data_IF_482660290177
#
_entry.id   IF_482660290177
#
_cell.length_a   1.000
_cell.length_b   1.000
_cell.length_c   1.000
_cell.angle_alpha   90.00
_cell.angle_beta   90.00
_cell.angle_gamma   90.00
#
_symmetry.space_group_name_H-M   'P 1'
#
loop_
_entity.id
_entity.type
_entity.pdbx_description
1 polymer ?
#
# COMPACT_ATOMS: atom_id res chain seq x y z
N UNK A 1 29.08 9.50 5.04
CA UNK A 1 28.30 9.30 3.77
C UNK A 1 27.23 10.22 3.57
N UNK A 2 26.91 11.48 3.25
CA UNK A 2 25.47 11.67 3.20
C UNK A 2 24.87 11.13 1.88
N UNK A 3 23.99 9.81 1.42
CA UNK A 3 23.51 8.79 0.98
C UNK A 3 22.41 10.33 0.63
N UNK A 4 22.83 10.61 -1.03
CA UNK A 4 21.90 11.56 -1.85
C UNK A 4 21.18 10.60 -1.79
N UNK A 5 19.94 10.97 -1.23
CA UNK A 5 18.09 10.66 -1.32
C UNK A 5 18.06 10.14 -2.56
N UNK A 6 17.37 9.28 -2.98
CA UNK A 6 16.91 8.77 -3.99
C UNK A 6 15.59 9.19 -4.42
N UNK A 7 15.18 9.58 -5.90
CA UNK A 7 13.65 10.08 -6.20
C UNK A 7 12.71 8.98 -5.17
N UNK A 8 12.83 7.79 -4.98
CA UNK A 8 12.49 6.61 -4.35
C UNK A 8 11.91 7.24 -2.70
N UNK A 9 12.63 7.80 -2.03
CA UNK A 9 12.99 8.17 -0.62
C UNK A 9 11.85 9.36 -0.63
N UNK A 10 12.19 10.16 -1.55
CA UNK A 10 11.34 11.85 -1.52
C UNK A 10 9.97 11.51 -1.86
N UNK A 11 9.65 10.58 -2.69
CA UNK A 11 8.55 10.17 -3.10
C UNK A 11 7.46 9.32 -2.14
N UNK A 12 8.51 8.73 -1.16
CA UNK A 12 7.56 7.40 -0.49
C UNK A 12 6.50 8.27 0.75
N UNK A 13 6.63 8.98 1.27
CA UNK A 13 5.55 10.01 2.44
C UNK A 13 4.32 10.20 1.33
N UNK A 14 4.30 10.62 -0.01
CA UNK A 14 3.48 10.81 -0.84
C UNK A 14 2.57 9.60 -1.56
N UNK A 15 3.47 8.05 -1.84
CA UNK A 15 2.82 7.32 -2.29
C UNK A 15 1.94 6.45 -1.21
N UNK A 16 2.87 6.42 -0.03
CA UNK A 16 2.44 5.62 1.26
C UNK A 16 1.18 6.65 1.90
N UNK A 17 1.31 7.56 2.14
CA UNK A 17 -0.43 8.16 2.12
C UNK A 17 -1.28 7.82 1.17
N UNK A 18 -0.93 8.50 -0.13
CA UNK A 18 -2.03 8.90 -0.95
C UNK A 18 -2.73 7.41 -1.41
N UNK A 19 -1.56 6.68 -1.58
CA UNK A 19 -1.89 5.05 -2.37
C UNK A 19 -2.56 4.54 -1.23
N UNK A 20 -2.97 4.88 0.17
CA UNK A 20 -3.33 3.99 1.36
C UNK A 20 -4.87 5.24 1.80
N UNK A 21 -4.69 5.94 1.44
CA UNK A 21 -5.81 6.98 2.24
C UNK A 21 -7.90 6.73 1.89
N UNK A 22 -7.63 6.18 0.64
CA UNK A 22 -8.70 5.81 0.17
C UNK A 22 -9.69 4.39 1.12
N UNK A 23 -8.47 3.80 1.61
CA UNK A 23 -8.82 2.36 2.17
C UNK A 23 -9.36 2.46 3.92
N UNK A 24 -9.61 4.10 4.08
CA UNK A 24 -10.01 4.11 5.22
C UNK A 24 -11.17 5.74 5.65
N UNK A 25 -11.41 5.37 4.18
CA UNK A 25 -12.33 6.79 3.78
C UNK A 25 -13.65 6.19 3.56
N UNK A 26 -14.71 7.60 3.63
CA UNK A 26 -15.96 7.27 3.50
C UNK A 26 -16.52 7.00 2.12
N UNK A 27 -16.01 6.86 1.35
CA UNK A 27 -16.28 5.99 0.02
C UNK A 27 -15.99 5.03 0.42
N UNK A 28 -14.99 4.21 0.63
CA UNK A 28 -15.36 2.75 0.74
C UNK A 28 -15.82 2.34 1.60
N UNK A 29 -16.56 3.13 2.49
CA UNK A 29 -17.48 2.63 3.53
C UNK A 29 -19.13 2.66 2.81
N UNK A 30 -19.22 3.34 2.54
CA UNK A 30 -20.20 3.68 1.47
C UNK A 30 -20.45 2.59 0.48
N UNK A 31 -19.34 2.34 -0.16
CA UNK A 31 -19.35 1.12 -1.10
C UNK A 31 -19.64 0.08 -0.67
N UNK A 32 -18.99 -0.61 0.71
CA UNK A 32 -19.44 -1.65 1.76
C UNK A 32 -20.74 -1.90 2.05
N UNK A 33 -21.54 -0.93 2.14
CA UNK A 33 -22.80 -0.87 2.46
C UNK A 33 -23.61 -1.40 1.23
N UNK A 34 -23.07 -0.63 0.10
CA UNK A 34 -24.15 -0.78 -1.44
C UNK A 34 -23.50 -2.72 -1.86
N UNK A 35 -22.24 -2.94 -1.52
CA UNK A 35 -22.13 -4.69 -1.69
C UNK A 35 -22.62 -5.26 -0.30
N UNK A 36 -22.95 -5.32 0.42
CA UNK A 36 -23.56 -5.82 1.23
C UNK A 36 -22.70 -6.35 2.75
N UNK A 37 -21.69 -5.64 2.25
CA UNK A 37 -20.29 -5.99 3.75
C UNK A 37 -20.26 -5.25 4.97
N UNK A 38 -19.69 -5.77 6.14
CA UNK A 38 -19.64 -4.48 7.09
C UNK A 38 -18.52 -3.68 6.79
N UNK A 39 -18.53 -2.59 7.60
CA UNK A 39 -17.26 -1.92 7.53
C UNK A 39 -16.17 -2.10 7.31
N UNK A 40 -14.86 -2.02 7.00
CA UNK A 40 -13.68 -2.33 7.14
C UNK A 40 -13.34 -3.97 6.46
N UNK A 41 -14.29 -4.34 5.43
CA UNK A 41 -14.25 -5.57 4.70
C UNK A 41 -13.57 -5.71 3.68
N UNK A 42 -13.87 -4.52 2.82
CA UNK A 42 -13.19 -4.20 1.48
C UNK A 42 -11.69 -4.16 1.40
N UNK A 43 -11.24 -3.19 2.65
CA UNK A 43 -9.82 -2.96 3.10
C UNK A 43 -9.40 -4.61 2.92
N UNK A 44 -9.96 -5.99 3.69
CA UNK A 44 -9.49 -7.00 3.47
C UNK A 44 -9.76 -8.04 2.55
N UNK A 45 -11.19 -8.15 2.02
CA UNK A 45 -11.67 -9.05 0.78
C UNK A 45 -11.28 -8.44 -0.10
N UNK A 46 -11.54 -7.15 -0.65
CA UNK A 46 -11.26 -6.08 -2.04
C UNK A 46 -9.98 -5.91 -2.29
N UNK A 47 -8.99 -5.95 -1.68
CA UNK A 47 -7.72 -6.01 -1.09
C UNK A 47 -6.91 -6.79 -1.97
N UNK A 48 -7.51 -8.20 -1.27
CA UNK A 48 -7.05 -9.41 -1.65
C UNK A 48 -7.50 -10.34 -2.70
N UNK A 49 -8.87 -9.89 -3.07
CA UNK A 49 -9.82 -10.45 -4.12
C UNK A 49 -8.92 -10.48 -5.05
N UNK A 50 -8.16 -10.16 -5.64
CA UNK A 50 -7.14 -9.79 -6.93
C UNK A 50 -6.12 -11.64 -6.92
N UNK A 51 -6.53 -12.05 -5.84
CA UNK A 51 -5.59 -13.11 -5.90
C UNK A 51 -6.64 -14.61 -5.74
N UNK A 52 -8.17 -13.98 -5.85
CA UNK A 52 -9.39 -15.07 -6.10
C UNK A 52 -9.48 -15.53 -4.23
N UNK A 53 -9.72 -16.71 -4.38
CA UNK A 53 -10.36 -16.63 -2.84
C UNK A 53 -9.65 -17.69 -1.98
N UNK A 54 -8.51 -16.85 -1.50
CA UNK A 54 -6.71 -17.07 -0.52
C UNK A 54 -7.59 -17.55 0.42
N UNK A 55 -7.07 -18.60 1.13
CA UNK A 55 -6.71 -18.84 2.87
C UNK A 55 -6.87 -17.86 3.42
N UNK A 56 -7.41 -17.70 4.81
CA UNK A 56 -7.55 -16.52 5.57
C UNK A 56 -5.95 -16.13 6.09
N UNK A 57 -4.87 -17.02 6.78
CA UNK A 57 -3.59 -16.81 6.67
C UNK A 57 -2.85 -16.61 5.75
N UNK A 58 -3.16 -17.16 4.80
CA UNK A 58 -2.35 -16.44 3.46
C UNK A 58 -2.61 -15.09 3.39
N UNK A 59 -3.47 -14.87 3.53
CA UNK A 59 -4.55 -12.99 3.44
C UNK A 59 -3.22 -11.95 4.52
N UNK A 60 -3.20 -13.17 5.43
CA UNK A 60 -2.91 -12.61 6.24
C UNK A 60 -0.99 -12.29 6.57
N UNK A 61 -0.51 -13.18 5.73
CA UNK A 61 1.07 -12.87 5.41
C UNK A 61 1.12 -12.46 4.35
N UNK A 62 0.50 -12.09 3.22
CA UNK A 62 0.58 -11.17 2.40
C UNK A 62 0.23 -9.72 3.20
N UNK A 63 -0.57 -9.33 3.89
CA UNK A 63 -0.47 -8.22 4.44
C UNK A 63 0.81 -7.90 5.39
N UNK A 64 0.86 -8.81 6.15
CA UNK A 64 2.10 -8.21 7.01
C UNK A 64 1.97 -7.96 8.07
N UNK A 65 1.10 -6.90 8.26
CA UNK A 65 0.97 -5.92 9.42
C UNK A 65 -0.27 -6.00 10.84
N UNK A 66 -1.13 -7.02 10.26
CA UNK A 66 -2.09 -7.69 10.93
C UNK A 66 -1.91 -8.55 11.10
N UNK A 67 -2.90 -9.23 12.72
CA UNK A 67 -2.45 -10.70 13.38
C UNK A 67 -3.57 -11.54 12.23
N UNK A 68 -3.64 -13.43 12.62
CA UNK A 68 -3.82 -13.83 11.53
C UNK A 68 -5.67 -13.69 12.11
N UNK A 69 -6.22 -13.73 13.47
CA UNK A 69 -7.39 -13.86 13.79
C UNK A 69 -8.21 -12.62 12.77
N UNK A 70 -7.82 -11.78 12.76
CA UNK A 70 -7.90 -10.99 12.13
C UNK A 70 -8.87 -11.10 11.21
N UNK A 71 -8.09 -11.96 10.11
CA UNK A 71 -8.27 -12.11 8.66
C UNK A 71 -9.59 -13.40 8.96
N UNK A 72 -9.42 -14.50 9.86
CA UNK A 72 -10.25 -15.68 9.88
C UNK A 72 -11.26 -15.16 10.37
N UNK A 73 -11.45 -14.12 11.23
CA UNK A 73 -12.85 -13.19 11.20
C UNK A 73 -13.56 -12.26 10.60
N UNK A 74 -12.91 -11.90 9.55
CA UNK A 74 -13.16 -11.21 8.37
C UNK A 74 -13.14 -11.50 6.84
N UNK A 75 -12.59 -12.64 6.51
CA UNK A 75 -12.31 -12.47 5.20
C UNK A 75 -12.89 -14.09 4.83
N UNK A 76 -13.74 -14.61 5.72
CA UNK A 76 -15.04 -16.19 5.36
C UNK A 76 -15.79 -15.66 4.91
N UNK A 77 -16.93 -14.71 6.13
CA UNK A 77 -18.11 -14.22 5.72
C UNK A 77 -18.53 -13.02 4.56
N UNK A 78 -17.31 -12.45 4.40
CA UNK A 78 -17.32 -11.63 3.50
C UNK A 78 -16.58 -12.03 1.82
N UNK A 79 -15.68 -13.53 1.49
CA UNK A 79 -16.28 -14.45 0.24
C UNK A 79 -17.32 -14.51 0.17
N UNK A 80 -17.89 -15.70 1.21
CA UNK A 80 -19.42 -15.75 1.24
C UNK A 80 -20.27 -14.67 0.47
N UNK A 81 -20.02 -13.92 0.88
CA UNK A 81 -21.05 -12.33 0.45
C UNK A 81 -20.51 -11.94 -0.84
N UNK A 82 -19.42 -11.90 -1.06
CA UNK A 82 -18.90 -11.25 -2.15
C UNK A 82 -17.95 -12.08 -3.26
N UNK A 83 -18.17 -12.31 -4.21
CA UNK A 83 -17.28 -13.48 -5.11
C UNK A 83 -15.95 -12.23 -5.21
N UNK A 84 -14.93 -13.14 -5.96
CA UNK A 84 -13.23 -12.39 -6.16
C UNK A 84 -13.57 -11.45 -7.40
N UNK A 85 -13.88 -11.62 -7.90
CA UNK A 85 -13.95 -10.57 -9.27
C UNK A 85 -15.23 -9.13 -8.91
N UNK A 86 -16.24 -9.30 -7.98
CA UNK A 86 -16.93 -8.22 -7.93
C UNK A 86 -15.96 -7.59 -6.63
N UNK A 87 -15.57 -8.16 -5.83
CA UNK A 87 -15.05 -7.70 -4.56
C UNK A 87 -13.43 -6.50 -5.20
N UNK A 88 -12.85 -7.03 -5.90
CA UNK A 88 -12.09 -6.07 -7.12
C UNK A 88 -12.67 -5.66 -7.73
N UNK A 89 -13.97 -4.98 -8.30
CA UNK A 89 -14.58 -4.10 -9.23
C UNK A 89 -14.92 -3.07 -7.78
N UNK A 90 -15.75 -3.60 -7.05
CA UNK A 90 -16.18 -2.86 -5.19
C UNK A 90 -14.91 -2.21 -4.97
N UNK A 91 -13.68 -2.35 -4.59
CA UNK A 91 -12.35 -1.97 -4.26
C UNK A 91 -11.88 -1.18 -5.12
N UNK A 92 -11.88 -1.11 -6.79
CA UNK A 92 -11.70 -0.08 -7.58
C UNK A 92 -12.54 0.97 -7.71
N UNK A 93 -14.02 0.89 -7.41
CA UNK A 93 -14.74 1.79 -7.13
C UNK A 93 -14.44 2.41 -5.61
N UNK A 94 -14.52 1.97 -4.90
CA UNK A 94 -14.34 2.63 -3.82
C UNK A 94 -12.60 3.85 -3.92
N UNK A 95 -11.55 3.39 -4.87
CA UNK A 95 -11.09 4.39 -4.61
C UNK A 95 -11.23 5.22 -6.07
N UNK A 96 -11.76 5.13 -7.01
CA UNK A 96 -12.50 6.25 -7.91
C UNK A 96 -13.40 7.17 -7.81
N UNK A 97 -14.32 6.78 -6.42
CA UNK A 97 -15.11 7.75 -5.78
C UNK A 97 -14.03 8.54 -5.04
N UNK A 98 -12.96 8.09 -4.12
CA UNK A 98 -12.15 8.93 -2.96
C UNK A 98 -11.70 9.87 -4.04
N UNK A 99 -11.30 9.38 -5.21
CA UNK A 99 -10.11 10.39 -6.65
C UNK A 99 -10.97 11.25 -6.64
N UNK A 100 -12.29 11.21 -7.34
CA UNK A 100 -13.18 12.57 -7.71
C UNK A 100 -13.67 13.43 -6.49
N UNK A 101 -13.63 12.95 -5.17
CA UNK A 101 -13.63 13.74 -4.35
C UNK A 101 -12.34 14.67 -4.20
N UNK A 102 -11.16 13.66 -3.74
CA UNK A 102 -9.82 14.35 -3.52
C UNK A 102 -9.31 14.81 -4.51
N UNK A 103 -8.86 14.38 -5.75
CA UNK A 103 -7.94 14.60 -6.72
C UNK A 103 -8.27 15.16 -7.90
N UNK A 104 -9.66 15.62 -8.16
CA UNK A 104 -10.54 16.43 -9.01
C UNK A 104 -9.94 17.95 -9.08
N UNK A 105 -9.10 18.54 -8.11
CA UNK A 105 -8.27 19.69 -8.36
C UNK A 105 -7.09 19.90 -9.16
N UNK A 106 -6.46 18.44 -8.98
CA UNK A 106 -5.47 17.99 -9.77
C UNK A 106 -4.94 18.43 -11.00
N UNK A 107 -4.23 19.13 -11.66
CA UNK A 107 -3.78 19.65 -12.81
C UNK A 107 -3.17 18.31 -13.65
N UNK A 108 -3.55 18.32 -14.54
CA UNK A 108 -3.18 17.29 -16.20
C UNK A 108 -3.53 16.16 -15.26
N UNK A 109 -4.27 15.48 -14.72
CA UNK A 109 -4.21 13.62 -13.51
C UNK A 109 -3.90 12.64 -14.83
N UNK A 110 -4.27 12.73 -15.90
CA UNK A 110 -3.86 11.35 -16.78
C UNK A 110 -2.36 11.90 -16.99
N UNK A 111 -1.66 12.77 -17.38
CA UNK A 111 -0.20 12.88 -17.00
C UNK A 111 0.32 12.13 -16.02
N UNK A 112 0.08 12.29 -14.99
CA UNK A 112 0.59 11.90 -13.67
C UNK A 112 0.31 9.90 -13.50
N UNK A 113 -1.08 9.99 -13.74
CA UNK A 113 -1.66 8.75 -13.90
C UNK A 113 -0.64 7.99 -15.03
N UNK A 114 -0.21 8.40 -15.91
CA UNK A 114 0.53 7.63 -17.08
C UNK A 114 2.39 7.62 -17.06
N UNK A 115 2.89 8.67 -15.93
CA UNK A 115 3.94 8.13 -15.56
C UNK A 115 4.19 7.30 -14.36
N UNK A 116 3.31 6.90 -13.91
CA UNK A 116 2.76 6.03 -12.40
C UNK A 116 2.51 4.34 -13.55
N UNK A 117 1.61 4.76 -14.10
CA UNK A 117 1.56 3.28 -14.62
C UNK A 117 2.45 2.91 -15.92
N UNK A 118 3.91 3.42 -16.53
CA UNK A 118 4.86 2.91 -17.33
C UNK A 118 5.79 2.89 -15.77
N UNK A 119 6.07 3.09 -14.58
CA UNK A 119 6.77 2.22 -13.85
C UNK A 119 5.73 1.07 -13.23
N UNK A 120 4.39 0.84 -13.24
CA UNK A 120 4.10 -0.19 -12.69
C UNK A 120 4.18 -1.04 -13.74
N UNK A 121 4.19 -0.79 -14.92
CA UNK A 121 4.14 -1.74 -15.95
C UNK A 121 5.58 -2.56 -16.28
N UNK A 122 6.49 -1.42 -15.93
CA UNK A 122 8.22 -1.87 -16.16
C UNK A 122 8.47 -2.91 -14.96
N UNK A 123 7.82 -2.68 -14.21
CA UNK A 123 8.09 -3.11 -12.51
C UNK A 123 7.81 -4.70 -13.03
N UNK A 124 8.87 -5.79 -12.67
CA UNK A 124 8.77 -7.30 -12.39
C UNK A 124 7.63 -7.39 -11.10
N UNK A 125 6.99 -8.32 -11.27
CA UNK A 125 5.91 -8.82 -10.08
C UNK A 125 5.77 -10.17 -9.62
N UNK A 126 7.17 -10.92 -10.25
CA UNK A 126 7.43 -11.93 -9.32
C UNK A 126 8.28 -12.01 -8.13
N UNK A 127 7.06 -12.51 -7.14
CA UNK A 127 7.20 -12.52 -5.51
C UNK A 127 6.32 -11.65 -4.81
N UNK A 128 5.95 -10.66 -5.78
CA UNK A 128 5.11 -9.55 -5.28
C UNK A 128 3.65 -9.92 -5.43
N UNK A 129 2.55 -11.07 -4.67
CA UNK A 129 1.56 -11.05 -5.38
C UNK A 129 0.57 -10.08 -4.98
N UNK A 130 0.35 -9.07 -4.22
CA UNK A 130 -0.65 -8.52 -3.99
C UNK A 130 -0.43 -7.07 -5.30
N UNK A 131 0.48 -6.95 -5.61
CA UNK A 131 1.17 -6.16 -7.03
C UNK A 131 0.61 -6.69 -8.26
N UNK A 132 1.14 -8.20 -8.25
CA UNK A 132 1.08 -8.66 -9.26
C UNK A 132 -0.69 -8.84 -9.59
N UNK A 133 -1.43 -8.98 -9.00
CA UNK A 133 -2.00 -9.40 -8.82
C UNK A 133 -3.33 -7.53 -9.53
N UNK A 134 -2.71 -6.62 -8.75
CA UNK A 134 -3.90 -4.91 -9.08
C UNK A 134 -2.56 -4.70 -9.91
N UNK A 135 -1.54 -4.97 -10.59
CA UNK A 135 -0.87 -4.63 -11.67
C UNK A 135 -1.44 -5.15 -13.45
N UNK A 136 -2.40 -6.29 -13.17
CA UNK A 136 -2.92 -6.60 -14.08
C UNK A 136 -4.75 -6.77 -14.02
N UNK A 137 -5.38 -5.99 -12.77
CA UNK A 137 -6.98 -5.65 -12.70
C UNK A 137 -6.90 -4.68 -13.92
N UNK A 138 -8.31 -4.59 -13.99
CA UNK A 138 -8.77 -3.93 -15.04
C UNK A 138 -9.16 -2.37 -14.71
N UNK A 139 -8.58 -1.41 -15.68
CA UNK A 139 -7.56 0.14 -14.95
C UNK A 139 -9.14 0.94 -15.29
N UNK A 140 -9.09 1.40 -14.64
CA UNK A 140 -10.14 2.76 -14.69
C UNK A 140 -9.80 3.69 -16.29
N UNK A 141 -10.94 4.02 -16.65
CA UNK A 141 -10.56 5.20 -17.91
C UNK A 141 -10.35 6.46 -17.63
N UNK A 142 -11.09 6.91 -16.91
CA UNK A 142 -11.00 8.38 -17.10
C UNK A 142 -9.93 9.04 -15.90
N UNK A 143 -9.34 10.00 -15.97
CA UNK A 143 -7.97 10.09 -15.80
C UNK A 143 -8.04 10.37 -14.37
N UNK A 144 -8.70 11.02 -13.38
CA UNK A 144 -8.81 11.34 -12.29
C UNK A 144 -8.99 9.88 -11.27
N UNK A 145 -9.61 8.88 -11.80
CA UNK A 145 -9.81 7.51 -11.07
C UNK A 145 -8.14 7.02 -11.59
N UNK A 146 -7.82 7.22 -12.45
CA UNK A 146 -6.92 6.17 -13.39
C UNK A 146 -5.51 6.69 -12.39
N UNK A 147 -5.62 8.20 -11.95
CA UNK A 147 -4.59 8.41 -10.77
C UNK A 147 -4.58 7.71 -9.53
N UNK A 148 -5.40 7.72 -8.76
CA UNK A 148 -6.20 7.06 -8.07
C UNK A 148 -5.78 5.69 -7.47
N UNK A 149 -6.16 4.87 -8.67
CA UNK A 149 -6.10 3.46 -8.87
C UNK A 149 -3.91 3.40 -9.43
N UNK A 150 -3.47 4.24 -10.00
CA UNK A 150 -2.44 4.24 -10.11
C UNK A 150 -1.31 4.36 -8.71
N UNK A 151 -1.50 5.22 -8.19
CA UNK A 151 -1.55 5.25 -6.59
C UNK A 151 -1.40 4.42 -5.82
N UNK A 152 -2.40 3.47 -5.70
CA UNK A 152 -2.64 2.45 -5.17
C UNK A 152 -1.94 1.17 -5.32
N UNK A 153 -1.60 0.85 -6.93
CA UNK A 153 -1.05 -0.31 -7.40
C UNK A 153 0.35 0.08 -7.39
N UNK A 154 0.83 1.43 -7.28
CA UNK A 154 2.47 1.62 -6.96
C UNK A 154 2.62 1.45 -5.46
N UNK A 155 1.44 1.92 -4.45
CA UNK A 155 1.87 1.38 -3.48
C UNK A 155 1.41 -0.01 -2.95
N UNK A 156 1.23 -0.89 -3.66
CA UNK A 156 1.60 -2.23 -3.39
C UNK A 156 2.31 -2.74 -3.93
N UNK A 157 3.19 -2.32 -5.54
CA UNK A 157 4.68 -2.50 -5.67
C UNK A 157 5.66 -2.18 -4.43
N UNK A 158 5.82 -0.80 -4.22
CA UNK A 158 6.83 -0.54 -2.50
C UNK A 158 6.22 -1.50 -1.72
N UNK A 159 5.30 -1.87 -0.85
CA UNK A 159 4.99 -2.40 -0.15
C UNK A 159 5.15 -3.74 -0.13
N UNK A 160 4.94 -4.88 -1.31
CA UNK A 160 6.07 -6.05 -1.82
C UNK A 160 7.41 -5.87 -1.76
N UNK A 161 7.88 -4.89 -2.00
CA UNK A 161 9.35 -5.13 -2.59
C UNK A 161 9.66 -4.39 -1.29
N UNK A 162 9.15 -3.83 -0.15
CA UNK A 162 9.57 -3.47 0.97
C UNK A 162 9.88 -5.08 2.19
N UNK A 163 8.49 -5.68 1.93
CA UNK A 163 8.35 -7.10 2.54
C UNK A 163 9.64 -7.64 1.78
N UNK A 164 10.01 -8.20 0.53
CA UNK A 164 11.07 -8.88 0.18
C UNK A 164 12.79 -8.41 0.73
N UNK A 165 12.48 -6.90 0.95
CA UNK A 165 13.65 -6.32 1.51
C UNK A 165 13.79 -6.97 2.93
N UNK A 166 12.89 -6.80 3.99
CA UNK A 166 12.47 -6.95 5.40
C UNK A 166 12.73 -8.54 5.33
N UNK A 167 12.60 -9.44 4.46
CA UNK A 167 12.46 -11.08 4.55
C UNK A 167 13.94 -11.08 4.49
N UNK A 168 14.73 -10.12 3.36
CA UNK A 168 16.17 -10.71 3.30
C UNK A 168 17.28 -10.15 3.75
N UNK A 169 17.09 -9.12 4.82
CA UNK A 169 17.57 -8.68 6.12
C UNK A 169 17.26 -9.57 7.42
N UNK A 170 16.27 -10.59 7.22
CA UNK A 170 16.16 -11.35 8.69
C UNK A 170 14.86 -11.10 9.63
N UNK A 171 14.14 -9.99 9.06
CA UNK A 171 12.87 -9.31 10.10
C UNK A 171 12.09 -9.40 9.52
N UNK A 172 10.93 -9.85 9.96
CA UNK A 172 9.33 -9.79 10.16
C UNK A 172 8.70 -8.47 10.03
N UNK A 173 7.73 -8.78 9.49
CA UNK A 173 6.76 -7.30 8.89
C UNK A 173 6.47 -6.93 10.73
N UNK A 174 5.87 -7.50 11.60
CA UNK A 174 5.86 -6.92 13.21
C UNK A 174 6.90 -6.58 14.07
N UNK A 175 8.29 -7.05 13.35
CA UNK A 175 9.55 -6.77 13.77
C UNK A 175 9.96 -5.47 13.18
N UNK A 176 9.72 -5.18 11.73
CA UNK A 176 9.74 -4.01 11.44
C UNK A 176 9.22 -2.75 12.16
N UNK A 177 8.01 -3.10 12.27
CA UNK A 177 6.76 -2.24 12.70
C UNK A 177 7.26 -1.87 14.43
N UNK A 178 7.81 -2.46 15.20
CA UNK A 178 8.67 -2.58 16.39
C UNK A 178 9.83 -1.72 16.18
N UNK A 179 10.56 -1.72 14.95
CA UNK A 179 11.59 -0.65 15.08
C UNK A 179 11.34 0.44 14.45
N UNK A 180 10.48 0.84 13.74
CA UNK A 180 10.13 1.73 12.90
C UNK A 180 9.67 3.28 13.38
N UNK A 181 10.80 4.37 13.75
CA UNK A 181 10.65 5.36 14.50
C UNK A 181 9.05 5.65 14.88
N UNK A 182 8.17 5.78 13.85
CA UNK A 182 6.59 6.12 13.97
C UNK A 182 5.72 4.61 14.59
N UNK A 183 6.32 3.50 14.87
CA UNK A 183 5.72 2.23 15.36
C UNK A 183 5.37 1.78 16.23
N UNK A 184 6.35 0.94 16.93
CA UNK A 184 6.39 0.47 17.87
C UNK A 184 5.26 -0.10 18.34
N UNK A 185 5.11 -0.58 19.98
CA UNK A 185 3.56 -1.33 20.39
C UNK A 185 2.61 -0.32 20.05
N UNK A 186 2.16 0.56 19.98
CA UNK A 186 1.34 1.73 20.04
C UNK A 186 0.75 1.19 18.43
N UNK A 187 1.26 1.47 17.45
CA UNK A 187 1.12 0.82 16.42
C UNK A 187 0.49 -0.18 15.65
N UNK A 188 1.02 -1.53 16.67
CA UNK A 188 0.66 -2.90 16.55
C UNK A 188 -0.67 -2.91 17.56
N UNK A 189 -1.23 -2.26 18.64
CA UNK A 189 -2.47 -2.18 19.02
C UNK A 189 -3.55 -1.18 18.02
N UNK A 190 -3.48 -0.40 17.37
CA UNK A 190 -4.33 0.22 16.43
C UNK A 190 -4.15 -0.86 14.98
N UNK A 191 -3.62 -1.69 15.01
CA UNK A 191 -3.62 -3.04 13.88
C UNK A 191 -4.27 -4.13 14.61
N UNK A 192 -4.88 -4.31 15.30
CA UNK A 192 -5.67 -5.20 16.17
C UNK A 192 -5.24 -6.25 16.61
N UNK A 193 -3.84 -5.96 17.25
CA UNK A 193 -3.08 -6.83 18.22
C UNK A 193 -3.57 -7.15 19.13
N UNK A 194 -3.88 -8.05 20.14
CA UNK A 194 -3.71 -8.37 21.29
C UNK A 194 -2.77 -7.45 22.02
N UNK A 195 -2.82 -6.94 23.55
CA UNK A 195 -1.95 -6.37 23.93
C UNK A 195 -1.19 -7.57 24.45
N UNK A 196 -1.29 -8.62 24.99
CA UNK A 196 -0.38 -9.65 25.67
C UNK A 196 0.49 -10.02 23.86
N UNK A 197 -0.37 -10.41 22.60
CA UNK A 197 0.36 -10.55 21.85
C UNK A 197 1.66 -9.47 21.41
N UNK A 198 1.28 -7.90 21.49
CA UNK A 198 2.04 -7.18 21.00
C UNK A 198 3.06 -7.06 22.09
N UNK A 199 3.04 -7.08 23.39
CA UNK A 199 3.83 -7.41 24.44
C UNK A 199 5.01 -8.58 24.18
N UNK A 200 4.91 -9.60 23.73
CA UNK A 200 5.49 -10.73 23.34
C UNK A 200 6.40 -10.58 22.26
N UNK A 201 5.94 -9.56 20.75
CA UNK A 201 6.41 -9.17 19.76
C UNK A 201 7.28 -8.17 20.25
N UNK A 202 6.92 -7.12 20.99
CA UNK A 202 7.87 -6.33 21.41
C UNK A 202 8.95 -7.28 22.12
N UNK A 203 8.84 -7.72 23.28
CA UNK A 203 9.98 -8.72 23.86
C UNK A 203 10.72 -9.76 23.12
N UNK A 204 10.19 -9.92 22.00
CA UNK A 204 10.83 -10.79 21.00
C UNK A 204 12.10 -9.61 20.16
N UNK A 205 11.32 -8.96 19.72
CA UNK A 205 12.22 -7.72 18.57
C UNK A 205 13.41 -6.87 19.19
N UNK A 206 13.47 -6.57 20.97
CA UNK A 206 14.22 -6.19 21.60
C UNK A 206 15.58 -6.99 21.79
N UNK A 207 15.54 -8.44 21.92
CA UNK A 207 16.42 -9.59 21.96
C UNK A 207 17.54 -9.49 20.84
N UNK A 208 17.24 -8.52 19.36
CA UNK A 208 17.74 -8.55 18.34
C UNK A 208 18.44 -7.37 18.26
N UNK A 209 19.88 -7.64 18.65
CA UNK A 209 20.59 -6.40 18.87
C UNK A 209 20.93 -5.54 17.87
N UNK A 210 20.42 -6.41 16.62
CA UNK A 210 20.94 -5.19 15.39
C UNK A 210 19.65 -5.22 14.83
N UNK A 211 18.60 -5.21 15.09
CA UNK A 211 17.01 -4.78 14.94
C UNK A 211 16.76 -3.65 13.69
N UNK A 212 17.71 -2.22 14.45
CA UNK A 212 17.18 -0.94 14.14
C UNK A 212 17.95 -0.85 12.93
N UNK A 213 19.01 -1.28 12.89
CA UNK A 213 20.30 -1.48 11.72
C UNK A 213 19.67 -2.40 10.47
N UNK A 214 19.03 -3.51 10.62
CA UNK A 214 19.11 -4.34 9.52
C UNK A 214 17.10 -3.62 8.82
N UNK A 215 16.42 -2.72 9.41
CA UNK A 215 15.16 -2.18 9.89
C UNK A 215 15.37 -0.63 8.57
N UNK A 216 17.10 -0.42 9.28
CA UNK A 216 17.52 0.55 8.07
C UNK A 216 18.13 0.44 6.86
N UNK A 217 18.07 -0.82 6.99
CA UNK A 217 19.21 -1.53 5.56
C UNK A 217 17.99 -2.39 4.71
N UNK A 218 16.78 -2.85 5.19
CA UNK A 218 15.73 -3.02 4.60
C UNK A 218 15.30 -1.68 3.93
N UNK A 219 15.02 -0.61 4.44
CA UNK A 219 14.32 0.50 3.94
C UNK A 219 15.63 1.07 2.55
N UNK A 220 16.91 0.76 3.18
CA UNK A 220 17.56 1.34 2.06
C UNK A 220 17.64 0.69 0.90
N UNK A 221 17.37 -0.86 1.16
CA UNK A 221 17.06 -1.99 0.19
C UNK A 221 15.84 -1.83 -1.13
N UNK A 222 15.07 -1.35 -0.07
CA UNK A 222 13.35 -0.91 -0.59
C UNK A 222 13.25 0.02 -1.82
N UNK A 223 14.14 1.38 -1.55
CA UNK A 223 14.41 2.58 -1.59
C UNK A 223 15.31 2.23 -3.58
N UNK A 224 16.27 1.49 -3.13
CA UNK A 224 17.26 1.44 -4.31
C UNK A 224 16.57 0.37 -5.46
N UNK A 225 15.55 -0.65 -5.00
CA UNK A 225 14.97 -1.40 -5.89
C UNK A 225 13.78 -0.75 -6.51
N UNK A 226 13.12 1.07 -5.94
CA UNK A 226 12.41 1.31 -6.57
C UNK A 226 12.98 2.70 -8.05
N UNK A 227 14.12 2.78 -7.07
CA UNK A 227 15.04 3.99 -7.65
C UNK A 227 15.31 3.01 -9.32
N UNK A 228 15.50 1.90 -9.20
CA UNK A 228 15.94 0.77 -10.18
C UNK A 228 14.59 1.22 -11.43
N UNK A 229 13.68 0.58 -10.90
CA UNK A 229 12.46 0.45 -11.35
C UNK A 229 11.97 2.01 -12.08
N UNK A 230 12.26 2.56 -11.65
CA UNK A 230 11.92 4.40 -11.65
C UNK A 230 13.20 4.78 -12.95
N UNK A 231 14.48 4.34 -12.86
CA UNK A 231 15.08 4.58 -14.06
C UNK A 231 14.96 3.73 -14.95
N UNK A 232 14.93 2.46 -14.89
CA UNK A 232 14.33 1.41 -16.03
C UNK A 232 12.91 1.82 -17.06
N UNK A 233 11.74 2.76 -16.13
CA UNK A 233 10.95 2.96 -16.82
C UNK A 233 10.71 4.70 -17.29
N UNK A 234 11.37 5.40 -16.64
CA UNK A 234 11.38 6.72 -17.13
C UNK A 234 12.53 7.54 -17.16
N UNK A 235 12.65 8.44 -18.37
CA UNK A 235 13.88 9.42 -18.35
C UNK A 235 14.06 9.81 -17.20
N UNK A 236 15.13 10.78 -17.24
CA UNK A 236 15.85 11.44 -16.40
C UNK A 236 14.69 12.93 -15.80
N UNK A 237 14.09 13.14 -17.17
CA UNK A 237 13.43 14.38 -17.11
C UNK A 237 11.93 14.03 -16.42
N UNK A 238 11.32 12.95 -16.86
CA UNK A 238 9.81 12.41 -17.01
C UNK A 238 10.19 12.04 -15.14
N UNK A 239 11.27 11.21 -14.67
CA UNK A 239 11.61 11.35 -13.01
C UNK A 239 11.07 12.69 -11.99
N UNK A 240 11.98 13.92 -12.36
CA UNK A 240 11.71 15.09 -12.07
C UNK A 240 10.76 15.96 -12.27
N UNK A 241 9.55 15.51 -13.40
CA UNK A 241 8.12 15.34 -13.55
C UNK A 241 7.17 14.98 -12.58
N UNK A 242 7.61 13.42 -12.61
CA UNK A 242 6.70 12.60 -11.41
C UNK A 242 6.94 13.16 -10.01
N UNK A 243 8.51 13.32 -9.73
CA UNK A 243 8.84 14.32 -8.34
C UNK A 243 7.85 15.39 -8.05
N UNK A 244 7.95 16.28 -9.31
CA UNK A 244 7.22 17.85 -9.26
C UNK A 244 5.82 17.65 -8.96
N UNK A 245 4.93 16.44 -9.42
CA UNK A 245 4.10 16.51 -9.20
C UNK A 245 3.37 15.95 -8.33
N UNK A 246 4.02 14.59 -7.60
CA UNK A 246 3.75 14.16 -6.72
C UNK A 246 3.94 14.65 -5.19
N UNK A 247 5.00 16.18 -5.05
CA UNK A 247 4.78 16.79 -4.12
C UNK A 247 3.79 17.85 -3.97
N UNK A 248 3.29 18.36 -5.57
CA UNK A 248 2.50 19.56 -5.81
C UNK A 248 1.22 18.50 -4.77
N UNK A 249 1.01 17.12 -5.77
CA UNK A 249 -0.30 16.54 -5.19
C UNK A 249 -0.36 16.50 -3.85
N UNK A 250 0.68 16.11 -2.73
CA UNK A 250 0.62 16.01 -1.57
C UNK A 250 0.64 17.11 -0.59
N UNK A 251 0.61 18.32 -1.32
CA UNK A 251 0.78 19.38 -0.47
C UNK A 251 -0.77 20.07 -0.58
N UNK A 252 -1.41 19.91 -1.93
CA UNK A 252 -2.94 20.00 -1.90
C UNK A 252 -3.85 19.01 -0.88
N UNK A 253 -3.09 17.59 -1.18
CA UNK A 253 -4.36 16.95 -0.33
C UNK A 253 -4.08 16.96 1.50
N UNK A 254 -2.54 17.17 1.52
CA UNK A 254 -2.22 17.38 3.43
C UNK A 254 -3.00 18.95 3.79
N UNK A 255 -2.99 19.64 2.91
CA UNK A 255 -3.67 21.03 3.38
C UNK A 255 -4.83 21.02 3.11
N UNK A 256 -5.71 20.13 2.59
CA UNK A 256 -7.20 20.18 2.83
C UNK A 256 -7.95 19.59 4.07
N UNK A 257 -8.89 20.25 5.23
CA UNK A 257 -8.75 20.14 6.53
C UNK A 257 -10.13 18.99 6.57
N UNK A 258 -10.44 18.38 5.64
CA UNK A 258 -11.52 17.85 5.54
C UNK A 258 -11.85 16.29 4.63
N UNK A 259 -10.56 15.87 4.62
CA UNK A 259 -10.26 14.29 3.68
C UNK A 259 -10.16 13.42 4.60
#
# INVERSE_FOLDING_TARGET
MTTIEGVANRIRPVVQVLGGRFMTSPELAAVEGEVGLPPRSLYVRGRSAVLGDVPPKVAAELFGIFPHWLFDFVLPPATAALAAPAAVRAYAESSARWSRVNLSAVSEPGRLAELLFRVIDAADASGLALFAGWKNAERPTADVERLGFALMVFRELRGGLHFAALRAVGLSVPEAVIADPEGGRERLLRTAWPAEAADELVAAAVRKPDLHARWQDAESLTDSRIDEVLESALTSAERTELESRLAELFAQVVASPEA
#
